data_IF_800749347519
#
_entry.id   IF_800749347519
#
_cell.length_a   1.000
_cell.length_b   1.000
_cell.length_c   1.000
_cell.angle_alpha   90.00
_cell.angle_beta   90.00
_cell.angle_gamma   90.00
#
_symmetry.space_group_name_H-M   'P 1'
#
loop_
_entity.id
_entity.type
_entity.pdbx_description
1 polymer ?
#
# COMPACT_ATOMS: atom_id res chain seq x y z
N UNK A 1 -8.02 -23.08 14.88
CA UNK A 1 -6.87 -21.76 15.24
C UNK A 1 -7.13 -21.16 13.88
N UNK A 2 -7.26 -19.83 14.31
CA UNK A 2 -7.63 -19.13 12.20
C UNK A 2 -6.16 -18.88 11.80
N UNK A 3 -6.23 -18.74 10.64
CA UNK A 3 -5.57 -18.22 10.28
C UNK A 3 -5.55 -16.66 10.30
N UNK A 4 -4.17 -15.60 10.58
CA UNK A 4 -3.62 -14.54 11.06
C UNK A 4 -3.11 -13.74 9.46
N UNK A 5 -3.79 -12.97 9.01
CA UNK A 5 -2.86 -12.12 7.92
C UNK A 5 -2.84 -10.72 8.73
N UNK A 6 -1.53 -10.33 8.54
CA UNK A 6 -1.00 -8.68 8.90
C UNK A 6 -1.20 -8.07 7.45
N UNK A 7 -2.16 -7.59 7.19
CA UNK A 7 -2.40 -6.49 6.66
C UNK A 7 -1.58 -5.08 5.56
N UNK A 8 -0.94 -4.84 6.95
CA UNK A 8 -0.25 -3.76 6.51
C UNK A 8 0.85 -3.77 7.36
N UNK A 9 1.96 -4.80 6.76
CA UNK A 9 3.46 -4.40 6.75
C UNK A 9 4.23 -4.03 5.61
N UNK A 10 5.21 -3.40 6.31
CA UNK A 10 6.35 -2.60 5.37
C UNK A 10 7.74 -3.65 5.30
N UNK A 11 7.51 -4.37 4.25
CA UNK A 11 8.73 -5.45 4.26
C UNK A 11 9.77 -4.74 4.10
N UNK A 12 11.08 -5.49 3.97
CA UNK A 12 12.62 -4.12 3.01
C UNK A 12 13.37 -4.97 2.58
N UNK A 13 14.01 -4.75 1.54
CA UNK A 13 15.08 -5.46 0.93
C UNK A 13 16.28 -4.98 0.85
N UNK A 14 16.28 -3.99 1.00
CA UNK A 14 17.65 -2.72 1.95
C UNK A 14 17.64 -2.55 3.36
N UNK A 15 18.33 -1.08 3.80
CA UNK A 15 18.53 -0.73 4.74
C UNK A 15 17.96 0.47 4.52
N UNK A 16 17.53 1.20 3.57
CA UNK A 16 17.15 2.23 2.94
C UNK A 16 15.38 2.31 2.91
N UNK A 17 14.93 1.34 2.84
CA UNK A 17 13.90 0.82 2.73
C UNK A 17 13.31 0.45 4.68
N UNK A 18 14.49 -0.22 5.30
CA UNK A 18 13.86 -0.41 6.61
C UNK A 18 13.27 0.73 7.00
N UNK A 19 11.98 0.81 7.26
CA UNK A 19 11.61 2.28 8.00
C UNK A 19 11.16 1.87 9.49
N UNK A 20 11.38 0.81 9.85
CA UNK A 20 11.36 0.72 11.14
C UNK A 20 11.75 2.00 12.20
N UNK A 21 10.99 2.15 12.99
CA UNK A 21 11.51 3.09 14.27
C UNK A 21 12.36 2.53 15.23
N UNK A 22 12.00 1.03 15.31
CA UNK A 22 12.58 0.37 16.56
C UNK A 22 13.89 -0.94 16.44
N UNK A 23 14.41 -0.22 15.18
CA UNK A 23 15.84 -1.33 14.65
C UNK A 23 16.60 -1.09 16.11
N UNK A 24 16.87 -0.49 16.58
CA UNK A 24 17.81 -0.98 17.91
C UNK A 24 17.35 -1.78 19.05
N UNK A 25 15.84 -1.86 18.97
CA UNK A 25 15.32 -2.71 19.92
C UNK A 25 15.44 -4.32 19.26
N UNK A 26 14.80 -4.58 18.11
CA UNK A 26 14.20 -4.97 17.22
C UNK A 26 14.95 -5.58 15.92
N UNK A 27 16.07 -6.10 15.63
CA UNK A 27 17.16 -5.70 14.87
C UNK A 27 16.90 -7.06 13.64
N UNK A 28 15.47 -6.74 12.92
CA UNK A 28 14.73 -7.57 12.13
C UNK A 28 15.77 -7.57 10.76
N UNK A 29 16.02 -8.10 10.06
CA UNK A 29 16.76 -8.32 8.62
C UNK A 29 15.62 -8.62 8.10
N UNK A 30 15.84 -8.84 6.29
CA UNK A 30 15.17 -9.08 5.58
C UNK A 30 14.94 -11.04 6.05
N UNK A 31 16.30 -11.46 6.04
CA UNK A 31 16.11 -12.87 6.67
C UNK A 31 15.32 -13.26 7.75
N UNK A 32 15.62 -12.70 8.49
CA UNK A 32 14.52 -13.26 9.27
C UNK A 32 13.43 -12.77 10.19
N UNK A 33 13.13 -11.69 8.92
CA UNK A 33 11.85 -10.97 9.42
C UNK A 33 10.47 -12.39 9.01
N UNK A 34 10.51 -12.96 8.48
CA UNK A 34 9.36 -14.09 7.79
C UNK A 34 9.64 -15.10 9.52
N UNK A 35 10.89 -15.25 9.78
CA UNK A 35 10.87 -16.42 10.94
C UNK A 35 9.76 -15.97 12.12
N UNK A 36 10.37 -14.73 12.05
CA UNK A 36 9.78 -13.91 13.97
C UNK A 36 8.34 -13.65 13.41
N UNK A 37 8.20 -12.90 12.37
CA UNK A 37 6.53 -12.87 12.75
C UNK A 37 5.74 -14.02 12.19
N UNK A 38 6.50 -15.46 11.83
CA UNK A 38 5.91 -16.61 11.77
C UNK A 38 5.93 -17.21 13.47
N UNK A 39 6.73 -16.59 14.28
CA UNK A 39 6.15 -16.76 15.71
C UNK A 39 5.85 -16.43 16.27
N UNK A 40 4.98 -15.33 16.15
CA UNK A 40 3.87 -14.70 16.17
C UNK A 40 2.69 -15.09 15.95
N UNK A 41 2.38 -15.89 15.35
CA UNK A 41 1.31 -16.69 14.51
C UNK A 41 0.81 -16.08 13.49
N UNK A 42 1.85 -14.90 12.53
CA UNK A 42 0.94 -14.25 11.83
C UNK A 42 1.47 -15.41 10.64
N UNK A 43 0.16 -15.73 9.59
CA UNK A 43 0.44 -16.50 8.65
C UNK A 43 0.74 -16.02 7.32
N UNK A 44 0.32 -14.91 7.18
CA UNK A 44 0.88 -13.87 5.97
C UNK A 44 0.81 -12.55 6.08
N UNK A 45 2.08 -12.06 5.57
CA UNK A 45 1.37 -10.07 5.41
C UNK A 45 1.27 -9.68 4.27
N UNK A 46 1.21 -9.21 3.85
CA UNK A 46 0.45 -7.75 3.19
C UNK A 46 1.15 -6.62 3.51
N UNK A 47 1.20 -5.73 1.55
CA UNK A 47 1.50 -4.79 2.48
C UNK A 47 2.70 -4.12 0.48
N UNK A 48 3.28 -3.08 0.75
CA UNK A 48 4.35 -2.36 0.25
C UNK A 48 5.76 -2.34 0.57
N UNK A 49 6.56 -2.02 -0.05
CA UNK A 49 7.85 -1.76 -0.14
C UNK A 49 7.79 -0.23 0.01
N UNK A 50 8.09 0.64 1.85
CA UNK A 50 8.83 2.19 1.13
C UNK A 50 9.77 2.21 2.08
N UNK A 51 10.27 3.94 0.92
CA UNK A 51 11.29 3.95 1.25
C UNK A 51 11.19 5.52 1.22
N UNK A 52 12.55 5.92 2.65
CA UNK A 52 12.22 7.60 3.04
C UNK A 52 13.00 8.21 2.30
N UNK A 53 13.69 8.13 1.50
CA UNK A 53 14.89 8.73 0.45
C UNK A 53 14.04 9.73 -0.23
N UNK A 54 14.51 11.21 -0.18
CA UNK A 54 13.37 12.48 -0.32
C UNK A 54 14.21 12.36 -2.01
N UNK A 55 13.22 13.15 -2.80
CA UNK A 55 13.91 13.34 -4.62
C UNK A 55 13.04 14.76 -4.55
N UNK A 56 14.16 15.58 -5.22
CA UNK A 56 13.66 16.99 -5.61
C UNK A 56 13.40 17.02 -7.17
N UNK A 57 13.43 15.45 -8.06
CA UNK A 57 13.06 15.86 -9.68
C UNK A 57 12.10 14.86 -9.54
N UNK A 58 11.29 14.92 -10.83
CA UNK A 58 10.03 14.03 -10.71
C UNK A 58 10.32 12.93 -11.73
N UNK A 59 11.80 12.65 -11.95
CA UNK A 59 12.25 11.71 -12.76
C UNK A 59 12.72 10.49 -11.87
N UNK A 60 13.13 10.96 -10.70
CA UNK A 60 13.60 10.31 -9.41
C UNK A 60 12.89 9.65 -9.05
N UNK A 61 11.56 10.80 -8.44
CA UNK A 61 10.29 9.67 -7.90
C UNK A 61 9.83 8.51 -8.82
N UNK A 62 9.64 8.40 -9.77
CA UNK A 62 9.27 7.29 -10.23
C UNK A 62 10.16 6.17 -10.57
N UNK A 63 11.66 6.79 -10.50
CA UNK A 63 12.93 5.49 -9.70
C UNK A 63 12.72 5.20 -9.04
N UNK A 64 12.33 5.81 -7.94
CA UNK A 64 11.80 4.89 -6.19
C UNK A 64 10.39 4.01 -6.51
N UNK A 65 9.51 4.59 -7.05
CA UNK A 65 8.19 4.09 -7.27
C UNK A 65 8.84 2.64 -8.18
N UNK A 66 9.66 2.67 -8.82
CA UNK A 66 10.07 1.13 -9.62
C UNK A 66 11.07 0.24 -8.93
N UNK A 67 12.20 1.18 -8.11
CA UNK A 67 12.58 0.55 -7.23
C UNK A 67 11.70 -0.10 -6.09
N UNK A 68 11.01 0.39 -5.08
CA UNK A 68 10.36 -0.29 -4.64
C UNK A 68 9.20 -1.35 -4.85
N UNK A 69 8.41 -1.08 -6.23
CA UNK A 69 7.49 -2.58 -7.13
C UNK A 69 8.49 -3.47 -7.02
N UNK A 70 10.05 -2.99 -7.50
CA UNK A 70 10.91 -4.43 -7.84
C UNK A 70 11.39 -5.16 -6.80
N UNK A 71 11.49 -4.53 -5.66
CA UNK A 71 12.03 -4.50 -4.58
C UNK A 71 10.94 -5.62 -3.57
N UNK A 72 9.44 -5.22 -3.98
CA UNK A 72 8.15 -6.18 -3.56
C UNK A 72 7.97 -7.66 -4.38
N UNK A 73 8.45 -7.62 -5.88
CA UNK A 73 8.94 -8.75 -6.12
C UNK A 73 10.02 -9.56 -5.57
N UNK A 74 11.15 -9.35 -5.78
CA UNK A 74 12.04 -9.85 -5.37
C UNK A 74 11.99 -10.10 -3.92
N UNK A 75 11.35 -10.04 -2.62
CA UNK A 75 10.65 -10.20 -1.71
C UNK A 75 9.33 -11.38 -1.70
N UNK A 76 8.49 -11.32 -2.98
CA UNK A 76 7.92 -12.31 -3.19
C UNK A 76 8.59 -13.32 -3.49
N UNK A 77 9.46 -13.67 -4.04
CA UNK A 77 10.39 -14.98 -4.29
C UNK A 77 10.75 -15.28 -3.19
N UNK A 78 11.41 -14.46 -2.49
CA UNK A 78 12.02 -14.65 -0.91
C UNK A 78 11.50 -15.67 -0.53
N UNK A 79 10.43 -14.47 0.16
CA UNK A 79 9.48 -15.44 1.30
C UNK A 79 8.16 -16.23 1.07
N UNK A 80 8.07 -16.27 -0.70
CA UNK A 80 6.88 -17.66 -1.42
C UNK A 80 5.27 -16.56 -0.77
N UNK A 81 4.61 -17.27 -0.53
CA UNK A 81 2.97 -17.29 -0.47
C UNK A 81 3.15 -16.84 1.41
N UNK A 82 3.86 -16.31 1.80
CA UNK A 82 3.74 -15.83 3.24
C UNK A 82 3.72 -14.66 2.95
N UNK A 83 3.95 -13.76 1.69
CA UNK A 83 4.02 -12.78 1.72
C UNK A 83 2.99 -12.08 0.16
N UNK A 84 2.13 -11.25 0.56
CA UNK A 84 1.31 -10.71 -0.61
C UNK A 84 1.68 -9.22 -1.08
N UNK A 85 2.51 -8.95 -2.15
CA UNK A 85 3.56 -7.86 -2.40
C UNK A 85 2.32 -7.18 -2.93
N UNK A 86 2.47 -6.18 -2.41
CA UNK A 86 1.79 -4.54 -2.65
C UNK A 86 2.84 -3.51 -3.75
N UNK A 87 2.25 -3.20 -4.94
CA UNK A 87 2.52 -2.11 -5.88
C UNK A 87 2.55 -0.57 -5.26
N UNK A 88 3.04 -0.12 -5.73
CA UNK A 88 2.92 1.37 -5.55
C UNK A 88 2.80 1.93 -7.14
N UNK A 89 1.60 3.30 -7.33
CA UNK A 89 1.12 4.21 -8.27
C UNK A 89 1.42 5.50 -7.96
N UNK A 90 1.30 6.46 -8.76
CA UNK A 90 1.62 8.01 -8.47
C UNK A 90 0.83 8.78 -9.64
N UNK A 91 -0.06 10.04 -9.02
CA UNK A 91 -0.64 10.58 -9.97
C UNK A 91 0.65 11.73 -11.36
N UNK A 92 1.64 11.97 -10.89
CA UNK A 92 2.24 12.28 -11.66
C UNK A 92 3.13 11.29 -13.01
N UNK A 93 2.71 10.13 -12.32
CA UNK A 93 3.33 9.29 -13.49
C UNK A 93 1.59 8.05 -14.19
N UNK A 94 1.04 9.04 -14.50
CA UNK A 94 -0.48 8.56 -14.56
C UNK A 94 -0.29 6.78 -15.58
N UNK A 95 0.21 7.19 -16.78
CA UNK A 95 0.57 6.22 -17.74
C UNK A 95 1.27 4.52 -17.22
N UNK A 96 2.62 5.28 -16.70
CA UNK A 96 3.22 4.17 -16.08
C UNK A 96 3.32 3.36 -14.60
N UNK A 97 1.93 3.90 -14.19
CA UNK A 97 0.87 3.76 -13.21
C UNK A 97 0.03 2.55 -13.36
N UNK A 98 -0.15 3.04 -14.50
CA UNK A 98 -1.28 1.95 -15.32
C UNK A 98 -0.56 0.52 -16.16
N UNK A 99 0.43 1.09 -16.43
CA UNK A 99 0.93 -0.06 -17.06
C UNK A 99 1.36 -0.88 -16.08
N UNK A 100 2.11 -0.28 -14.54
CA UNK A 100 2.30 -1.28 -13.35
C UNK A 100 1.33 -2.00 -12.97
N UNK A 101 0.34 -1.84 -13.39
CA UNK A 101 -1.23 -2.37 -12.92
C UNK A 101 -1.52 -3.65 -13.20
N UNK A 102 -1.11 -3.06 -14.84
CA UNK A 102 -1.75 -4.28 -15.91
C UNK A 102 -0.25 -5.21 -15.72
N UNK A 103 0.86 -4.52 -15.62
CA UNK A 103 1.55 -5.92 -15.65
C UNK A 103 1.60 -6.68 -13.93
N UNK A 104 1.69 -6.51 -12.73
CA UNK A 104 1.28 -6.37 -11.40
C UNK A 104 -0.15 -7.69 -11.46
N UNK A 105 -1.15 -7.32 -12.28
CA UNK A 105 -2.47 -7.88 -12.87
C UNK A 105 -1.87 -9.52 -13.48
N UNK A 106 -0.89 -9.23 -14.10
CA UNK A 106 -0.61 -10.50 -15.26
C UNK A 106 0.38 -11.86 -14.62
N UNK A 107 1.00 -10.60 -13.29
CA UNK A 107 1.78 -11.77 -12.59
C UNK A 107 1.03 -12.52 -11.14
N UNK A 108 -0.25 -12.10 -11.42
CA UNK A 108 -1.07 -12.49 -10.18
C UNK A 108 -1.45 -11.62 -8.80
N UNK A 109 -0.41 -10.59 -9.09
CA UNK A 109 -0.50 -9.63 -7.81
C UNK A 109 -2.12 -8.69 -7.83
N UNK A 110 -2.77 -8.41 -6.48
CA UNK A 110 -3.67 -7.50 -6.86
C UNK A 110 -3.87 -6.71 -5.98
N UNK A 111 -2.88 -6.27 -5.08
CA UNK A 111 -2.37 -4.98 -4.06
C UNK A 111 -2.12 -3.79 -5.07
N UNK A 112 -2.60 -2.77 -4.19
CA UNK A 112 -1.81 -1.42 -4.73
C UNK A 112 -1.51 -1.10 -2.88
N UNK A 113 -0.61 -1.44 -2.52
CA UNK A 113 -0.22 -1.60 -1.36
C UNK A 113 -0.28 -0.11 -0.31
N UNK A 114 0.28 0.34 0.64
CA UNK A 114 -0.07 1.33 1.52
C UNK A 114 0.38 2.52 0.16
N UNK A 115 -0.15 3.48 -0.22
CA UNK A 115 -0.19 4.73 -0.66
C UNK A 115 0.09 5.70 0.21
N UNK A 116 1.39 6.48 0.43
CA UNK A 116 2.10 7.05 1.61
C UNK A 116 2.55 8.69 0.85
N UNK A 117 1.00 9.45 0.47
CA UNK A 117 1.27 10.39 -0.17
C UNK A 117 2.46 11.60 0.03
N UNK A 118 2.65 11.68 1.30
CA UNK A 118 2.87 12.66 2.30
C UNK A 118 4.70 12.32 1.89
N UNK A 119 4.80 11.14 1.65
CA UNK A 119 6.56 10.45 1.72
C UNK A 119 6.91 10.72 -0.04
N UNK A 120 5.54 10.59 -1.29
CA UNK A 120 5.89 10.55 -2.15
C UNK A 120 5.37 11.74 -3.06
N UNK A 121 5.17 12.96 -2.37
CA UNK A 121 5.17 14.51 -2.74
C UNK A 121 3.90 14.65 -3.45
N UNK A 122 2.67 14.11 -3.08
CA UNK A 122 1.15 14.47 -3.58
C UNK A 122 0.01 14.22 -2.57
N UNK A 123 -1.04 14.62 -2.48
CA UNK A 123 -1.98 14.87 -1.52
C UNK A 123 -3.13 14.29 -1.84
N UNK A 124 -3.69 14.82 -2.78
CA UNK A 124 -5.58 15.00 -3.08
C UNK A 124 -5.78 13.86 -3.88
N UNK A 125 -6.62 12.59 -2.80
CA UNK A 125 -7.02 11.78 -3.48
C UNK A 125 -8.49 11.51 -4.44
N UNK A 126 -8.87 13.16 -4.90
CA UNK A 126 -9.76 12.79 -5.49
C UNK A 126 -8.46 13.88 -6.78
N UNK A 127 -7.32 13.79 -6.45
CA UNK A 127 -7.06 14.21 -8.04
C UNK A 127 -7.35 13.86 -9.18
N UNK A 128 -7.65 14.33 -9.96
CA UNK A 128 -8.22 13.63 -11.62
C UNK A 128 -7.30 12.85 -12.04
N UNK A 129 -5.97 12.76 -11.83
CA UNK A 129 -4.93 12.30 -12.83
C UNK A 129 -4.77 10.87 -11.34
N UNK A 130 -4.80 11.24 -10.20
CA UNK A 130 -5.13 9.60 -9.41
C UNK A 130 -6.61 8.87 -9.75
N UNK A 131 -7.41 9.68 -10.10
CA UNK A 131 -8.51 8.42 -10.23
C UNK A 131 -9.08 8.23 -11.27
N UNK A 132 -8.04 8.25 -12.86
CA UNK A 132 -7.89 8.38 -13.43
C UNK A 132 -6.70 6.25 -13.59
N UNK A 133 -5.96 6.33 -12.96
CA UNK A 133 -5.11 5.50 -12.31
C UNK A 133 -6.28 4.61 -11.56
N UNK A 134 -7.31 4.98 -10.68
CA UNK A 134 -8.47 3.39 -9.94
C UNK A 134 -9.18 2.98 -10.90
N UNK A 135 -9.90 4.22 -12.02
CA UNK A 135 -10.16 3.24 -13.31
C UNK A 135 -9.90 1.89 -13.69
N UNK A 136 -8.64 2.10 -13.82
CA UNK A 136 -7.64 1.25 -14.23
C UNK A 136 -7.36 0.03 -13.16
N UNK A 137 -6.82 0.54 -12.03
CA UNK A 137 -7.01 -0.78 -10.61
C UNK A 137 -8.54 -1.45 -10.50
N UNK A 138 -9.59 -0.66 -10.81
CA UNK A 138 -10.90 -1.43 -10.46
C UNK A 138 -11.12 -2.44 -11.70
N UNK A 139 -10.61 -2.47 -13.07
CA UNK A 139 -11.22 -3.23 -14.26
C UNK A 139 -10.13 -3.96 -14.02
N UNK A 140 -8.68 -3.95 -13.11
CA UNK A 140 -8.32 -5.43 -12.86
C UNK A 140 -8.16 -5.83 -11.66
N UNK A 141 -9.30 -5.57 -11.14
CA UNK A 141 -9.91 -6.04 -9.91
C UNK A 141 -8.48 -5.59 -8.56
N UNK A 142 -7.97 -4.46 -8.67
CA UNK A 142 -6.82 -4.61 -7.59
C UNK A 142 -7.86 -4.65 -6.31
N UNK A 143 -6.90 -4.40 -5.04
CA UNK A 143 -7.36 -3.62 -3.88
C UNK A 143 -6.22 -2.41 -3.21
N UNK A 144 -6.76 -1.72 -2.98
CA UNK A 144 -6.08 -0.08 -2.85
C UNK A 144 -5.78 0.26 -1.60
N UNK A 145 -4.48 -0.17 -0.63
CA UNK A 145 -4.06 0.16 0.43
C UNK A 145 -3.64 1.79 0.58
N UNK A 146 -4.60 2.15 1.47
CA UNK A 146 -3.30 4.16 1.01
C UNK A 146 -3.86 4.54 2.66
N UNK A 147 -2.66 5.37 2.94
CA UNK A 147 -2.23 6.25 4.51
C UNK A 147 -3.69 7.27 4.81
N UNK A 148 -4.56 7.31 5.52
CA UNK A 148 -5.63 7.81 5.79
C UNK A 148 -5.19 9.42 5.94
N UNK A 149 -5.90 10.40 5.19
CA UNK A 149 -5.13 11.80 5.96
C UNK A 149 -6.75 12.19 4.65
N UNK A 150 -6.71 13.68 4.80
CA UNK A 150 -8.05 14.36 4.32
C UNK A 150 -9.23 14.22 3.76
N UNK A 151 -10.09 13.68 4.71
CA UNK A 151 -11.30 13.27 5.15
C UNK A 151 -12.25 13.47 3.44
N UNK A 152 -12.55 14.53 3.71
CA UNK A 152 -13.32 15.05 2.23
C UNK A 152 -13.16 14.41 1.31
N UNK A 153 -11.91 14.15 0.74
CA UNK A 153 -10.95 14.13 -0.21
C UNK A 153 -10.76 12.13 -0.71
N UNK A 154 -10.97 12.15 0.79
CA UNK A 154 -11.42 10.04 0.60
C UNK A 154 -12.61 9.70 0.35
N UNK A 155 -13.59 10.38 0.88
CA UNK A 155 -15.23 10.78 0.69
C UNK A 155 -15.14 10.55 -1.05
N UNK A 156 -14.47 11.12 -1.26
CA UNK A 156 -14.74 11.55 -3.32
C UNK A 156 -14.39 10.47 -3.63
N UNK A 157 -12.93 10.16 -3.52
CA UNK A 157 -12.35 8.87 -3.99
C UNK A 157 -13.12 7.23 -4.29
N UNK A 158 -13.83 7.03 -3.07
CA UNK A 158 -14.61 6.06 -2.49
C UNK A 158 -15.90 5.95 -3.38
N UNK A 159 -16.38 7.23 -3.33
CA UNK A 159 -17.66 7.52 -4.01
C UNK A 159 -17.71 7.48 -5.31
N UNK A 160 -16.57 7.47 -5.82
CA UNK A 160 -16.45 7.85 -7.46
C UNK A 160 -15.62 6.37 -8.15
N UNK A 161 -15.30 5.56 -7.14
CA UNK A 161 -15.28 3.86 -7.94
C UNK A 161 -15.66 2.70 -6.31
N UNK A 162 -17.26 2.76 -6.81
CA UNK A 162 -17.88 1.63 -6.15
C UNK A 162 -17.33 0.96 -6.13
N UNK A 163 -17.18 -0.11 -7.51
CA UNK A 163 -16.51 -1.28 -7.48
C UNK A 163 -15.28 -1.78 -7.00
N UNK A 164 -14.39 -0.47 -6.82
CA UNK A 164 -13.31 -0.80 -6.19
C UNK A 164 -12.97 -0.94 -4.68
N UNK A 165 -11.92 -1.81 -4.58
CA UNK A 165 -12.24 -2.09 -2.86
C UNK A 165 -10.95 -1.36 -2.32
N UNK A 166 -11.43 -0.49 -1.56
CA UNK A 166 -10.73 0.48 -0.49
C UNK A 166 -10.11 0.41 0.85
N UNK A 167 -9.02 -0.10 1.14
CA UNK A 167 -8.70 -0.32 2.96
C UNK A 167 -7.62 0.95 3.35
N UNK A 168 -8.56 1.48 3.86
CA UNK A 168 -7.25 2.86 5.03
C UNK A 168 -6.70 2.31 5.75
N UNK A 169 -5.68 2.29 5.55
CA UNK A 169 -4.57 2.21 6.81
C UNK A 169 -4.80 3.22 7.98
N UNK A 170 -4.51 3.01 8.97
CA UNK A 170 -4.40 3.39 10.40
C UNK A 170 -5.90 3.99 10.72
N UNK A 171 -6.36 3.84 11.86
CA UNK A 171 -7.53 4.15 12.21
C UNK A 171 -7.15 5.87 12.94
N UNK A 172 -6.57 6.12 13.16
CA UNK A 172 -6.40 7.29 13.56
C UNK A 172 -6.94 7.74 15.04
N UNK A 173 -6.82 8.85 15.68
CA UNK A 173 -7.36 9.11 17.21
C UNK A 173 -8.67 9.18 17.04
N UNK A 174 -9.55 9.27 17.93
CA UNK A 174 -10.68 8.80 18.04
C UNK A 174 -11.66 9.76 17.06
N UNK A 175 -11.28 11.00 16.30
CA UNK A 175 -12.26 12.06 15.46
C UNK A 175 -12.01 10.82 13.92
N UNK A 176 -10.53 11.00 14.03
CA UNK A 176 -10.41 10.29 12.69
C UNK A 176 -11.23 8.75 12.24
N UNK A 177 -11.05 7.88 13.44
CA UNK A 177 -11.65 6.71 13.76
C UNK A 177 -13.64 6.81 13.78
N UNK A 178 -14.03 7.83 14.35
CA UNK A 178 -14.98 8.00 13.86
C UNK A 178 -15.47 8.27 12.44
N UNK A 179 -15.02 9.10 12.01
CA UNK A 179 -14.78 9.34 10.40
C UNK A 179 -14.79 8.06 9.58
N UNK A 180 -13.84 7.10 9.69
CA UNK A 180 -13.62 6.00 9.17
C UNK A 180 -15.28 5.16 9.22
N UNK A 181 -15.69 4.74 10.62
CA UNK A 181 -17.08 4.20 11.06
C UNK A 181 -18.13 4.84 10.35
N UNK A 182 -18.45 6.27 9.86
CA UNK A 182 -19.47 7.21 9.11
C UNK A 182 -19.27 6.62 7.58
N UNK A 183 -18.01 6.33 7.25
CA UNK A 183 -17.70 5.84 5.82
C UNK A 183 -18.16 4.20 5.71
N UNK A 184 -18.03 3.68 6.48
CA UNK A 184 -18.16 2.40 6.50
C UNK A 184 -20.01 1.60 6.53
N UNK A 185 -19.86 3.20 6.93
CA UNK A 185 -21.90 2.58 7.05
C UNK A 185 -22.26 2.77 5.72
N UNK A 186 -21.56 3.18 4.65
CA UNK A 186 -22.16 3.64 3.63
C UNK A 186 -21.55 3.33 1.94
N UNK A 187 -20.93 2.56 2.36
CA UNK A 187 -19.52 2.42 1.39
C UNK A 187 -18.88 0.72 2.07
N UNK A 188 -19.85 -0.11 0.98
CA UNK A 188 -19.05 -1.82 1.18
C UNK A 188 -17.87 -2.13 0.83
N UNK A 189 -17.66 -1.02 -0.04
CA UNK A 189 -15.95 -1.11 -0.83
C UNK A 189 -15.13 -0.81 0.11
N UNK A 190 -15.39 -0.26 1.16
CA UNK A 190 -14.73 0.70 2.41
C UNK A 190 -14.36 -0.05 3.48
N UNK A 191 -12.87 -0.82 3.72
CA UNK A 191 -12.27 -1.56 4.90
C UNK A 191 -11.45 -0.88 5.65
N UNK A 192 -11.48 -0.71 6.94
CA UNK A 192 -10.34 -0.32 8.10
C UNK A 192 -9.23 -1.05 8.29
N UNK A 193 -8.14 -1.04 8.34
CA UNK A 193 -6.88 -1.95 9.02
C UNK A 193 -6.96 -1.54 10.23
N UNK A 194 -6.62 -2.11 11.10
CA UNK A 194 -6.71 -2.26 12.67
C UNK A 194 -5.36 -2.39 13.61
#
# INVERSE_FOLDING_TARGET
MFEIIDFHTHPFLTDGQNICNHKAVIPMTTASSKEYLQGLAIHKICGSVVSTDCYTEPGDMWKKIQRNNASAYALQERYGDFYIPGIHVHPLFVKESCEEIEKAAKAGVRLIGELVPYLDGWKEYDDPAFLEILDVAEVYHMVVSFHSSDEDKMDNMVKSHPDLTFVAAHPGEYSAFMRHLERMKHSENYHLDL
#
